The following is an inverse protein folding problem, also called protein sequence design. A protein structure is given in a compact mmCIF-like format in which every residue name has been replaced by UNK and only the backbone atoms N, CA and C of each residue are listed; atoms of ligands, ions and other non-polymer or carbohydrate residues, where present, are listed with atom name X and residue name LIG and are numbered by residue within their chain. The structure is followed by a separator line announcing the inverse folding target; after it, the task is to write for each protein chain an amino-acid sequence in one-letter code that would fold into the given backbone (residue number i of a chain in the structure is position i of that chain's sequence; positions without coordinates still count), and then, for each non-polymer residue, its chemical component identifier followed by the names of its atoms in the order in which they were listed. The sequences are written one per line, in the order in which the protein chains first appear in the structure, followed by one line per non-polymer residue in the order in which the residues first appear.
data_IF_251135190435
#
_entry.id   IF_251135190435
#
_cell.length_a   1.000
_cell.length_b   1.000
_cell.length_c   1.000
_cell.angle_alpha   90.00
_cell.angle_beta   90.00
_cell.angle_gamma   90.00
#
_symmetry.space_group_name_H-M   'P 1'
#
loop_
_entity.id
_entity.type
_entity.pdbx_description
1 polymer ?
#
# COMPACT_ATOMS: atom_id res chain seq x y z
N UNK A 1 -3.52 -31.25 10.27
CA UNK A 1 -2.62 -30.15 10.25
C UNK A 1 -3.20 -29.25 9.32
N UNK A 2 -3.87 -28.10 9.54
CA UNK A 2 -4.13 -27.00 8.18
C UNK A 2 -2.51 -26.67 7.74
N UNK A 3 -2.35 -26.68 6.31
CA UNK A 3 -1.34 -26.13 5.50
C UNK A 3 -1.18 -24.31 6.27
N UNK A 4 0.18 -24.62 6.55
CA UNK A 4 0.35 -22.98 6.59
C UNK A 4 0.47 -22.38 5.54
N UNK A 5 -0.48 -20.75 5.99
CA UNK A 5 -1.17 -20.09 4.96
C UNK A 5 -2.17 -20.50 4.58
N UNK A 6 -3.08 -21.48 4.54
CA UNK A 6 -3.90 -22.18 4.09
C UNK A 6 -5.34 -21.76 4.41
N UNK A 7 -5.45 -21.20 5.34
CA UNK A 7 -6.69 -20.67 5.62
C UNK A 7 -6.65 -19.01 6.01
N UNK A 8 -5.36 -18.60 6.21
CA UNK A 8 -5.57 -17.43 5.66
C UNK A 8 -5.29 -16.41 3.91
N UNK A 9 -5.21 -17.97 3.57
CA UNK A 9 -5.32 -17.67 2.10
C UNK A 9 -6.94 -17.42 1.45
N UNK A 10 -7.44 -18.47 2.17
CA UNK A 10 -8.82 -19.09 1.60
C UNK A 10 -9.81 -18.00 2.21
N UNK A 11 -9.62 -17.41 3.38
CA UNK A 11 -10.44 -16.35 3.66
C UNK A 11 -10.73 -14.97 3.36
N UNK A 12 -9.27 -14.08 3.37
CA UNK A 12 -8.89 -13.31 2.76
C UNK A 12 -9.35 -13.05 1.14
N UNK A 13 -9.53 -14.13 0.58
CA UNK A 13 -9.86 -14.96 -0.96
C UNK A 13 -10.99 -14.69 -0.94
N UNK A 14 -11.84 -15.03 0.17
CA UNK A 14 -13.18 -15.15 0.00
C UNK A 14 -13.87 -13.85 -0.04
N UNK A 15 -13.34 -13.35 0.87
CA UNK A 15 -13.72 -11.81 1.44
C UNK A 15 -13.55 -10.74 0.26
N UNK A 16 -12.46 -11.13 -0.57
CA UNK A 16 -12.15 -10.63 -2.01
C UNK A 16 -12.95 -10.61 -2.70
N UNK A 17 -13.26 -11.45 -3.42
CA UNK A 17 -14.06 -12.11 -4.07
C UNK A 17 -15.69 -11.94 -3.79
N UNK A 18 -15.84 -11.56 -2.61
CA UNK A 18 -17.27 -10.37 -2.48
C UNK A 18 -16.76 -9.22 -2.70
N UNK A 19 -16.08 -8.73 -2.78
CA UNK A 19 -15.55 -7.13 -3.19
C UNK A 19 -15.55 -6.68 -4.35
N UNK A 20 -14.94 -8.18 -5.10
CA UNK A 20 -14.61 -8.29 -6.59
C UNK A 20 -15.30 -9.71 -7.38
N UNK A 21 -16.24 -9.45 -7.67
CA UNK A 21 -17.02 -10.66 -8.45
C UNK A 21 -16.45 -11.66 -9.22
N UNK A 22 -15.44 -10.71 -10.15
CA UNK A 22 -14.66 -11.99 -11.15
C UNK A 22 -13.69 -12.54 -10.86
N UNK A 23 -13.46 -12.71 -9.64
CA UNK A 23 -12.70 -13.50 -8.64
C UNK A 23 -13.44 -14.77 -8.66
N UNK A 24 -14.32 -15.11 -8.24
CA UNK A 24 -15.11 -16.47 -7.94
C UNK A 24 -14.81 -17.09 -8.63
N UNK A 25 -14.63 -17.01 -10.01
CA UNK A 25 -13.90 -18.00 -11.05
C UNK A 25 -13.39 -19.05 -10.93
N UNK A 26 -12.41 -18.54 -9.92
CA UNK A 26 -10.96 -18.82 -9.19
C UNK A 26 -11.31 -19.69 -7.82
N UNK A 27 -12.28 -19.79 -7.07
CA UNK A 27 -12.65 -20.68 -6.85
C UNK A 27 -14.03 -21.69 -6.76
N UNK A 28 -14.39 -21.69 -8.26
CA UNK A 28 -15.22 -22.87 -8.89
C UNK A 28 -14.40 -24.37 -9.06
N UNK A 29 -14.90 -25.36 -8.72
CA UNK A 29 -14.51 -26.83 -8.81
C UNK A 29 -15.27 -26.84 -9.92
N UNK A 30 -14.55 -27.88 -10.88
CA UNK A 30 -15.63 -29.03 -11.99
C UNK A 30 -16.64 -29.73 -11.50
N UNK A 31 -17.67 -29.38 -11.71
CA UNK A 31 -19.15 -30.33 -11.12
C UNK A 31 -18.79 -31.88 -11.38
N UNK A 32 -17.84 -31.81 -12.72
CA UNK A 32 -18.01 -33.46 -13.07
C UNK A 32 -16.83 -33.64 -12.36
N UNK A 33 -16.04 -33.49 -11.59
CA UNK A 33 -14.69 -34.04 -10.71
C UNK A 33 -15.20 -33.73 -9.01
N UNK A 34 -16.03 -34.23 -8.57
CA UNK A 34 -16.72 -33.53 -7.56
C UNK A 34 -14.97 -33.98 -6.18
N UNK A 35 -13.82 -34.49 -6.30
CA UNK A 35 -12.59 -34.68 -5.64
C UNK A 35 -12.09 -33.75 -6.28
N UNK A 36 -12.16 -32.94 -7.36
CA UNK A 36 -11.31 -31.37 -7.26
C UNK A 36 -11.08 -30.61 -6.30
N UNK A 37 -10.08 -30.64 -5.47
CA UNK A 37 -10.00 -29.24 -4.79
C UNK A 37 -9.63 -28.55 -4.88
N UNK A 38 -10.05 -26.88 -4.47
CA UNK A 38 -9.30 -25.95 -5.06
C UNK A 38 -7.66 -25.78 -4.64
N UNK A 39 -6.97 -25.60 -5.50
CA UNK A 39 -5.57 -25.43 -5.21
C UNK A 39 -5.39 -24.03 -4.58
N UNK A 40 -5.28 -24.19 -3.22
CA UNK A 40 -4.85 -22.95 -2.41
C UNK A 40 -3.88 -22.00 -2.95
N UNK A 41 -2.92 -21.94 -3.83
CA UNK A 41 -1.79 -21.36 -4.32
C UNK A 41 -2.12 -21.08 -5.50
N UNK A 42 -3.08 -20.94 -6.24
CA UNK A 42 -3.71 -20.51 -7.04
C UNK A 42 -4.27 -18.94 -6.40
N UNK A 43 -4.87 -19.73 -5.50
CA UNK A 43 -5.90 -18.11 -4.62
C UNK A 43 -5.05 -17.16 -4.26
N UNK A 44 -3.42 -18.11 -3.38
CA UNK A 44 -2.55 -17.12 -2.52
C UNK A 44 -2.03 -16.33 -3.82
N UNK A 45 -1.65 -16.61 -5.38
CA UNK A 45 -0.86 -15.45 -6.50
C UNK A 45 -2.37 -14.51 -7.10
N UNK A 46 -4.17 -15.20 -6.76
CA UNK A 46 -4.85 -13.80 -6.75
C UNK A 46 -4.46 -12.88 -5.85
N UNK A 47 -4.85 -13.43 -4.37
CA UNK A 47 -4.04 -12.32 -3.74
C UNK A 47 -2.97 -11.31 -3.67
N UNK A 48 -1.89 -12.10 -3.82
CA UNK A 48 -0.68 -11.35 -4.62
C UNK A 48 -0.80 -10.10 -5.58
N UNK A 49 -1.33 -10.67 -6.81
CA UNK A 49 -2.09 -9.79 -7.69
C UNK A 49 -3.08 -8.92 -7.79
N UNK A 50 -3.53 -9.21 -6.87
CA UNK A 50 -5.25 -7.96 -6.47
C UNK A 50 -4.51 -6.79 -5.56
N UNK A 51 -3.76 -7.45 -4.64
CA UNK A 51 -3.74 -6.38 -3.39
C UNK A 51 -2.41 -5.17 -4.09
N UNK A 52 -1.99 -4.11 -3.37
CA UNK A 52 -1.56 -3.43 -4.36
C UNK A 52 0.14 -3.92 -4.24
N UNK A 53 0.65 -3.29 -4.69
CA UNK A 53 2.34 -3.88 -4.81
C UNK A 53 2.87 -3.84 -3.69
N UNK A 54 3.32 -2.72 -2.68
CA UNK A 54 3.81 -3.10 -1.26
C UNK A 54 3.30 -3.98 -0.43
N UNK A 55 1.87 -4.51 -0.61
CA UNK A 55 1.25 -5.23 0.17
C UNK A 55 1.58 -6.57 0.06
N UNK A 56 1.19 -6.38 -1.89
CA UNK A 56 1.41 -7.88 -1.86
C UNK A 56 2.94 -8.57 -2.13
N UNK A 57 4.09 -7.71 -2.58
CA UNK A 57 5.45 -8.06 -2.46
C UNK A 57 5.51 -8.76 -0.80
N UNK A 58 4.83 -8.34 0.54
CA UNK A 58 5.20 -8.86 1.23
C UNK A 58 3.93 -10.29 1.69
N UNK A 59 3.00 -10.33 1.21
CA UNK A 59 1.94 -11.87 1.05
C UNK A 59 3.10 -12.65 0.18
N UNK A 60 3.55 -12.36 -1.10
CA UNK A 60 4.78 -13.09 -1.46
C UNK A 60 6.09 -14.05 -0.82
N UNK A 61 6.22 -12.92 0.00
CA UNK A 61 7.41 -13.58 0.59
C UNK A 61 7.04 -14.74 2.00
N UNK A 62 5.83 -13.99 2.39
CA UNK A 62 4.65 -15.11 3.51
C UNK A 62 4.32 -16.57 3.04
N UNK A 63 4.23 -16.57 1.77
CA UNK A 63 3.12 -17.42 0.85
C UNK A 63 4.42 -18.55 0.64
N UNK A 64 5.66 -17.48 0.42
CA UNK A 64 6.81 -18.77 -0.21
C UNK A 64 7.39 -19.77 0.84
N UNK A 65 8.21 -20.35 -0.02
CA UNK A 65 8.51 -21.83 0.69
C UNK A 65 9.30 -21.66 1.80
N UNK A 66 10.23 -20.63 2.41
CA UNK A 66 10.84 -20.43 3.14
C UNK A 66 10.33 -19.89 4.39
N UNK A 67 9.39 -19.70 4.08
CA UNK A 67 8.32 -19.34 5.12
C UNK A 67 7.31 -20.49 5.89
N UNK A 68 7.72 -21.60 5.70
CA UNK A 68 6.94 -22.28 5.63
C UNK A 68 6.82 -23.21 7.88
N UNK A 69 8.55 -22.82 8.40
CA UNK A 69 8.56 -23.22 9.41
C UNK A 69 8.01 -21.74 10.11
N UNK A 70 7.36 -22.01 11.17
CA UNK A 70 7.02 -21.56 12.18
C UNK A 70 7.77 -20.63 13.54
N UNK A 71 9.17 -20.18 12.52
CA UNK A 71 10.55 -19.74 13.16
C UNK A 71 10.19 -18.11 13.66
N UNK A 72 11.57 -17.50 13.71
CA UNK A 72 11.30 -15.87 14.04
C UNK A 72 11.71 -15.38 12.52
N UNK A 73 11.85 -16.01 11.86
CA UNK A 73 12.06 -15.35 10.50
C UNK A 73 10.11 -15.64 9.60
N UNK A 74 9.31 -16.07 10.05
CA UNK A 74 8.37 -16.42 9.86
C UNK A 74 7.71 -15.58 10.47
N UNK A 75 7.55 -15.00 11.46
CA UNK A 75 7.39 -13.88 12.75
C UNK A 75 7.79 -12.66 12.59
N UNK A 76 9.21 -12.52 11.72
CA UNK A 76 9.00 -11.31 11.18
C UNK A 76 8.65 -10.76 9.87
N UNK A 77 8.67 -11.69 9.01
CA UNK A 77 7.50 -11.71 7.81
C UNK A 77 6.29 -11.38 8.19
N UNK A 78 5.77 -12.06 8.64
CA UNK A 78 4.28 -11.10 9.58
C UNK A 78 4.23 -9.77 10.10
N UNK A 79 4.96 -9.48 11.17
CA UNK A 79 5.08 -8.20 11.22
C UNK A 79 5.21 -7.25 10.11
N UNK A 80 5.95 -7.51 9.66
CA UNK A 80 7.08 -6.82 7.81
C UNK A 80 5.52 -6.27 7.67
N UNK A 81 4.31 -8.15 6.85
CA UNK A 81 2.95 -7.64 6.18
C UNK A 81 2.40 -6.60 7.02
N UNK A 82 1.88 -6.81 8.23
CA UNK A 82 1.28 -5.83 8.83
C UNK A 82 1.86 -4.43 8.75
N UNK A 83 2.93 -4.33 9.02
CA UNK A 83 3.47 -2.79 9.34
C UNK A 83 3.32 -2.11 7.64
N UNK A 84 3.67 -3.15 6.97
CA UNK A 84 3.47 -2.52 5.35
C UNK A 84 2.09 -2.40 4.89
N UNK A 85 1.28 -3.24 5.50
CA UNK A 85 -0.17 -2.59 4.86
C UNK A 85 -0.79 -1.68 5.91
N UNK A 86 -0.59 -1.64 7.19
CA UNK A 86 -0.71 -0.41 7.81
C UNK A 86 -0.01 1.24 7.45
N UNK A 87 1.34 0.99 6.27
CA UNK A 87 1.82 2.09 6.36
C UNK A 87 1.48 2.52 4.87
N UNK A 88 0.78 1.32 4.15
CA UNK A 88 0.17 2.06 3.01
C UNK A 88 -1.19 2.51 2.98
N UNK A 89 -1.70 2.22 3.80
CA UNK A 89 -3.26 2.57 3.70
C UNK A 89 -3.32 4.09 4.32
N UNK A 90 -2.32 3.71 5.34
CA UNK A 90 -2.37 5.30 6.22
C UNK A 90 -1.67 6.45 5.04
N UNK A 91 -0.76 5.78 3.87
CA UNK A 91 -0.87 6.79 2.74
C UNK A 91 -1.62 7.46 1.77
N UNK A 92 -2.26 6.12 1.75
CA UNK A 92 -3.84 6.53 0.96
C UNK A 92 -4.55 7.53 1.85
N UNK A 93 -5.23 7.79 2.73
CA UNK A 93 -5.76 8.30 3.78
C UNK A 93 -5.44 9.31 4.28
N UNK A 94 -3.82 9.52 4.39
CA UNK A 94 -3.36 11.10 4.32
C UNK A 94 -3.13 11.97 2.79
N UNK A 95 -3.26 10.84 1.54
CA UNK A 95 -2.91 11.82 0.21
C UNK A 95 -4.58 12.26 -0.33
N UNK A 96 -5.70 11.68 0.47
CA UNK A 96 -6.88 12.21 0.34
C UNK A 96 -7.03 13.37 1.72
N UNK A 97 -6.94 13.07 2.22
CA UNK A 97 -6.98 14.06 3.68
C UNK A 97 -6.28 15.58 3.14
N UNK A 98 -4.93 15.41 2.68
CA UNK A 98 -4.10 16.46 1.87
C UNK A 98 -4.98 17.28 0.94
N UNK A 99 -5.66 15.90 -0.31
CA UNK A 99 -6.73 16.50 -1.37
C UNK A 99 -7.74 17.40 -0.54
N UNK A 100 -8.53 16.51 0.34
CA UNK A 100 -9.63 17.64 0.72
C UNK A 100 -9.08 18.61 1.57
N UNK A 101 -8.44 18.51 2.55
CA UNK A 101 -7.63 19.88 2.43
C UNK A 101 -7.45 21.12 1.49
N UNK A 102 -6.99 20.72 0.46
CA UNK A 102 -6.33 21.78 -0.46
C UNK A 102 -7.95 22.19 -1.29
N UNK A 103 -9.09 20.97 -1.71
CA UNK A 103 -10.01 21.68 -1.87
C UNK A 103 -11.04 22.17 -0.49
N UNK A 104 -10.52 22.55 0.61
CA UNK A 104 -11.31 23.19 1.98
C UNK A 104 -12.52 22.30 2.14
N UNK A 105 -13.01 21.21 1.40
CA UNK A 105 -13.43 19.68 2.39
C UNK A 105 -13.40 19.08 3.26
N UNK A 106 -12.33 19.12 4.16
CA UNK A 106 -11.87 18.50 4.88
C UNK A 106 -10.51 19.59 6.05
N UNK A 107 -11.85 19.95 7.34
CA UNK A 107 -11.19 20.58 8.40
C UNK A 107 -10.18 19.88 9.66
N UNK A 108 -9.01 20.39 9.53
CA UNK A 108 -7.93 19.25 10.45
C UNK A 108 -7.96 19.59 11.55
N UNK A 109 -8.06 18.80 12.44
CA UNK A 109 -8.61 19.07 13.78
C UNK A 109 -7.34 19.25 14.99
N UNK A 110 -7.53 20.31 15.66
CA UNK A 110 -6.40 20.86 16.03
C UNK A 110 -5.41 19.83 17.24
N UNK A 111 -6.02 18.71 17.79
CA UNK A 111 -5.25 17.22 17.83
C UNK A 111 -4.37 16.95 17.22
N UNK A 112 -4.98 17.22 16.08
CA UNK A 112 -3.82 16.28 14.56
C UNK A 112 -2.99 17.05 14.06
N UNK A 113 -3.33 18.79 14.39
CA UNK A 113 -2.19 19.57 13.72
C UNK A 113 -1.06 19.73 14.95
N UNK A 114 -1.43 19.90 15.86
CA UNK A 114 -0.12 20.28 16.98
C UNK A 114 0.88 18.67 16.85
N UNK A 115 0.21 17.62 16.76
CA UNK A 115 0.90 16.06 16.42
C UNK A 115 1.62 15.83 15.23
N UNK A 116 1.24 15.91 14.16
CA UNK A 116 1.39 15.37 12.57
C UNK A 116 2.83 15.74 12.40
N UNK A 117 3.18 17.14 12.46
CA UNK A 117 4.98 17.16 11.68
C UNK A 117 5.65 16.65 12.78
N UNK A 118 5.35 16.08 13.80
CA UNK A 118 6.68 15.58 15.17
C UNK A 118 6.44 14.27 14.34
N UNK A 119 5.29 13.83 14.54
CA UNK A 119 5.35 12.21 14.42
C UNK A 119 5.43 11.76 13.04
N UNK A 120 5.74 12.50 12.02
CA UNK A 120 5.48 12.17 10.66
C UNK A 120 7.22 12.37 10.11
N UNK A 121 8.21 13.17 11.04
CA UNK A 121 8.95 13.28 10.89
C UNK A 121 9.81 12.34 11.14
N UNK A 122 9.57 11.04 11.49
CA UNK A 122 9.85 9.52 11.23
C UNK A 122 9.07 8.51 11.97
N UNK A 123 8.18 7.69 10.57
CA UNK A 123 7.51 6.78 10.84
C UNK A 123 7.74 5.54 11.67
N UNK A 124 6.33 5.51 12.47
CA UNK A 124 6.94 3.84 12.80
C UNK A 124 5.46 3.04 12.88
N UNK A 125 5.42 2.10 13.13
CA UNK A 125 3.66 1.69 13.70
C UNK A 125 3.00 2.12 14.02
N UNK A 126 3.75 2.96 15.02
CA UNK A 126 2.45 3.68 16.28
C UNK A 126 1.99 4.62 15.58
N UNK A 127 2.97 5.40 14.45
CA UNK A 127 2.45 6.54 13.77
C UNK A 127 1.44 6.14 12.35
N UNK A 128 1.44 4.98 12.03
CA UNK A 128 0.63 4.74 10.85
C UNK A 128 -0.96 4.37 11.24
N UNK A 129 -0.70 3.83 13.08
CA UNK A 129 -1.86 3.06 13.76
C UNK A 129 -2.70 4.82 13.96
N UNK A 130 -1.83 6.00 14.47
CA UNK A 130 -2.69 6.98 14.60
C UNK A 130 -3.12 7.44 13.73
N UNK A 131 -2.49 7.99 12.74
CA UNK A 131 -2.74 8.14 11.26
C UNK A 131 -4.45 7.75 11.05
N UNK A 132 -4.18 6.34 11.03
CA UNK A 132 -5.68 5.52 10.42
C UNK A 132 -6.81 6.16 11.16
N UNK A 133 -6.40 6.05 12.75
CA UNK A 133 -7.43 6.28 13.66
C UNK A 133 -8.07 7.87 13.34
N UNK A 134 -7.02 8.42 13.85
CA UNK A 134 -7.53 9.90 13.45
C UNK A 134 -7.81 10.58 12.39
N UNK A 135 -7.63 10.45 10.83
CA UNK A 135 -8.44 10.31 9.92
C UNK A 135 -9.68 9.55 9.95
N UNK A 136 -9.85 8.55 10.46
CA UNK A 136 -10.64 7.22 10.29
C UNK A 136 -11.71 8.31 11.16
N UNK A 137 -11.78 8.92 12.20
CA UNK A 137 -12.53 9.95 13.45
C UNK A 137 -12.77 11.07 12.65
N UNK A 138 -12.30 11.72 12.13
CA UNK A 138 -12.12 13.36 11.72
C UNK A 138 -12.62 13.03 10.15
N UNK A 139 -13.49 12.26 9.55
CA UNK A 139 -14.06 12.17 8.22
C UNK A 139 -15.32 11.33 8.54
N UNK A 140 -15.40 10.53 9.80
CA UNK A 140 -16.60 10.24 10.67
C UNK A 140 -17.46 11.29 11.21
N UNK A 141 -16.80 12.22 12.03
CA UNK A 141 -16.85 13.34 12.56
C UNK A 141 -17.64 14.44 11.72
N UNK A 142 -17.22 14.77 10.72
CA UNK A 142 -17.23 15.53 9.47
C UNK A 142 -18.63 15.13 8.30
N UNK A 143 -18.40 13.67 8.56
CA UNK A 143 -19.42 13.26 7.37
C UNK A 143 -18.70 13.11 5.90
N UNK A 144 -17.67 13.37 6.05
CA UNK A 144 -16.77 13.26 4.67
C UNK A 144 -16.62 11.75 4.21
N UNK A 145 -16.92 11.85 2.89
CA UNK A 145 -16.84 10.07 1.96
C UNK A 145 -15.57 9.88 1.98
N UNK A 146 -14.68 8.67 1.93
CA UNK A 146 -13.75 8.54 1.49
C UNK A 146 -13.44 7.98 0.06
N UNK A 147 -12.87 8.15 -0.88
CA UNK A 147 -12.35 7.89 -2.15
C UNK A 147 -12.35 6.71 -2.34
N UNK A 148 -12.14 5.87 -1.31
CA UNK A 148 -12.87 3.94 -0.99
C UNK A 148 -13.70 4.02 -0.26
N UNK A 149 -15.18 3.84 -0.80
CA UNK A 149 -16.21 4.20 0.28
C UNK A 149 -16.20 3.32 1.23
N UNK A 150 -15.99 1.68 0.76
CA UNK A 150 -15.82 0.96 1.65
C UNK A 150 -14.94 1.28 2.77
N UNK A 151 -13.90 2.02 3.25
CA UNK A 151 -13.53 2.06 4.69
C UNK A 151 -14.42 2.56 5.72
N UNK A 152 -15.46 3.48 5.03
CA UNK A 152 -16.55 3.87 5.95
C UNK A 152 -16.88 2.29 6.83
N UNK A 153 -17.23 1.41 6.51
CA UNK A 153 -17.52 0.01 6.69
C UNK A 153 -16.78 -0.90 7.63
N UNK A 154 -15.41 -0.82 6.43
CA UNK A 154 -14.30 -1.83 7.19
C UNK A 154 -13.89 -1.33 7.95
N UNK A 155 -12.96 -0.29 8.78
CA UNK A 155 -13.10 0.61 9.63
C UNK A 155 -13.56 0.69 10.76
N UNK A 156 -14.15 0.00 11.38
CA UNK A 156 -14.85 -0.06 12.48
C UNK A 156 -14.09 -0.29 13.89
N UNK A 157 -14.55 0.49 14.70
CA UNK A 157 -14.30 0.08 16.31
C UNK A 157 -13.13 -1.20 16.46
N UNK A 158 -13.80 -2.25 15.97
CA UNK A 158 -12.89 -3.74 16.10
C UNK A 158 -11.63 -3.97 14.79
N UNK A 159 -11.59 -3.01 14.12
CA UNK A 159 -10.52 -2.56 13.34
C UNK A 159 -9.41 -2.16 14.08
N UNK A 160 -9.89 -0.56 14.34
CA UNK A 160 -9.30 -0.03 15.57
C UNK A 160 -8.35 -0.67 16.48
N UNK A 161 -9.18 -1.13 17.40
CA UNK A 161 -8.67 -2.01 18.52
C UNK A 161 -7.63 -2.60 17.99
N UNK A 162 -7.96 -4.08 16.48
CA UNK A 162 -7.21 -4.75 16.12
C UNK A 162 -5.56 -4.10 15.69
N UNK A 163 -5.76 -2.64 15.61
CA UNK A 163 -4.21 -1.85 15.07
C UNK A 163 -3.75 -1.43 16.70
N UNK A 164 -4.22 -0.89 17.19
CA UNK A 164 -3.29 -0.69 19.01
C UNK A 164 -3.13 -2.01 19.22
N UNK A 165 -2.95 -3.12 18.75
CA UNK A 165 -2.44 -4.51 19.08
C UNK A 165 -0.68 -4.45 19.01
N UNK A 166 -0.67 -3.83 17.93
CA UNK A 166 0.36 -3.98 17.17
C UNK A 166 1.94 -3.35 18.01
N UNK A 167 1.35 -2.14 18.45
CA UNK A 167 2.48 -0.89 18.68
C UNK A 167 3.15 -1.52 19.64
N UNK A 168 2.38 -2.03 21.10
CA UNK A 168 3.15 -2.58 22.05
C UNK A 168 3.98 -3.87 21.62
N UNK A 169 3.65 -4.87 20.78
CA UNK A 169 4.05 -6.30 20.28
C UNK A 169 5.65 -5.89 19.19
N UNK A 170 4.91 -4.47 18.86
CA UNK A 170 6.46 -4.43 17.68
C UNK A 170 7.50 -3.91 18.92
N UNK A 171 7.31 -3.23 19.43
CA UNK A 171 8.39 -2.77 20.72
C UNK A 171 9.09 -3.80 21.29
N UNK A 172 8.26 -4.89 22.41
CA UNK A 172 8.65 -5.96 22.64
C UNK A 172 9.80 -6.55 21.79
N UNK A 173 9.27 -6.89 20.57
CA UNK A 173 10.01 -8.11 19.58
C UNK A 173 11.28 -7.55 19.03
N UNK A 174 10.98 -5.79 18.81
CA UNK A 174 12.54 -5.25 18.43
C UNK A 174 13.31 -4.64 19.11
N UNK A 175 12.84 -4.70 20.59
CA UNK A 175 13.94 -4.46 21.46
C UNK A 175 14.55 -6.08 22.04
N UNK A 176 15.21 -6.93 21.06
CA UNK A 176 16.14 -8.43 21.33
C UNK A 176 16.55 -8.27 22.90
N UNK A 177 15.56 -7.75 23.84
CA UNK A 177 15.76 -8.01 25.28
C UNK A 177 14.91 -9.06 25.70
N UNK A 178 13.59 -10.18 25.14
CA UNK A 178 13.24 -10.84 25.17
C UNK A 178 13.42 -12.29 24.47
N UNK A 179 14.81 -12.93 24.92
CA UNK A 179 14.83 -14.61 24.48
C UNK A 179 13.37 -15.42 24.19
N UNK A 180 12.60 -14.91 23.46
CA UNK A 180 11.31 -15.94 23.12
C UNK A 180 12.15 -17.50 22.92
N UNK A 181 11.57 -18.31 23.57
CA UNK A 181 11.40 -19.92 23.33
C UNK A 181 10.70 -20.17 22.31
N UNK A 182 11.50 -21.08 21.08
CA UNK A 182 11.01 -21.52 20.46
C UNK A 182 9.65 -21.92 20.04
N UNK A 183 8.52 -22.50 21.33
CA UNK A 183 7.56 -22.70 21.14
C UNK A 183 6.65 -21.31 21.57
N UNK A 184 7.34 -20.41 22.18
CA UNK A 184 6.49 -18.93 22.21
C UNK A 184 6.86 -18.44 20.97
N UNK A 185 7.78 -18.47 19.77
CA UNK A 185 7.49 -18.12 18.48
C UNK A 185 6.72 -18.71 17.97
N UNK A 186 6.46 -20.36 18.15
CA UNK A 186 5.61 -21.12 17.05
C UNK A 186 4.03 -20.40 17.68
N UNK A 187 4.19 -20.34 18.94
CA UNK A 187 2.38 -19.72 19.61
C UNK A 187 1.93 -18.31 18.63
N UNK A 188 3.16 -17.72 18.87
CA UNK A 188 2.82 -15.86 18.37
C UNK A 188 2.54 -16.51 16.56
N UNK A 189 3.15 -16.87 15.93
CA UNK A 189 3.30 -17.57 14.55
C UNK A 189 1.81 -17.16 14.26
N UNK A 190 0.91 -18.51 14.60
CA UNK A 190 -0.21 -19.10 14.75
C UNK A 190 -1.27 -17.56 14.98
N UNK A 191 -0.80 -17.20 16.14
CA UNK A 191 -1.75 -16.68 16.77
C UNK A 191 -1.67 -14.81 15.53
N UNK A 192 -0.37 -14.24 15.61
CA UNK A 192 -0.51 -12.95 14.42
C UNK A 192 -0.82 -13.63 13.02
N UNK A 193 -0.76 -14.33 12.59
CA UNK A 193 -1.12 -14.73 11.47
C UNK A 193 -2.69 -14.74 11.41
N UNK A 194 -3.56 -15.48 12.75
CA UNK A 194 -4.89 -15.03 12.42
C UNK A 194 -5.56 -13.44 12.45
N UNK A 195 -4.51 -12.50 13.22
CA UNK A 195 -4.58 -11.38 13.40
C UNK A 195 -4.04 -10.82 12.22
N UNK A 196 -3.17 -10.80 11.38
CA UNK A 196 -3.26 -10.31 10.46
C UNK A 196 -4.54 -10.88 9.30
N UNK A 197 -4.50 -12.53 9.29
CA UNK A 197 -5.76 -12.68 8.07
C UNK A 197 -7.24 -11.39 8.19
N UNK A 198 -7.34 -11.29 9.58
CA UNK A 198 -8.41 -10.47 10.01
C UNK A 198 -8.10 -9.09 9.23
N UNK A 199 -6.83 -7.99 8.98
CA UNK A 199 -6.67 -6.76 9.18
C UNK A 199 -6.38 -7.03 7.38
N UNK A 200 -6.32 -8.09 6.52
CA UNK A 200 -6.11 -8.13 5.43
C UNK A 200 -7.62 -8.92 4.78
N UNK A 201 -8.55 -9.20 5.46
CA UNK A 201 -10.08 -9.18 5.19
C UNK A 201 -10.78 -8.00 5.22
N UNK A 202 -10.21 -7.12 6.27
CA UNK A 202 -10.86 -5.73 5.86
C UNK A 202 -10.17 -4.96 5.28
N UNK A 203 -9.45 -5.15 4.58
CA UNK A 203 -8.65 -4.66 3.65
C UNK A 203 -8.76 -5.39 1.80
N UNK A 204 -9.54 -6.16 2.00
CA UNK A 204 -9.90 -6.99 0.92
C UNK A 204 -10.57 -5.96 -0.20
N UNK A 205 -11.39 -4.86 0.02
CA UNK A 205 -11.52 -4.17 -0.93
C UNK A 205 -10.48 -3.67 -1.55
N UNK A 206 -9.45 -3.57 -1.09
CA UNK A 206 -8.08 -2.99 -1.97
C UNK A 206 -8.04 -3.21 -3.51
N UNK A 207 -8.87 -4.56 -3.64
CA UNK A 207 -8.69 -5.56 -5.02
C UNK A 207 -9.38 -5.16 -6.38
N UNK A 208 -10.85 -4.25 -5.75
CA UNK A 208 -11.30 -3.03 -6.46
C UNK A 208 -10.57 -1.92 -7.02
N UNK A 209 -9.52 -1.57 -6.50
CA UNK A 209 -8.69 -0.45 -6.97
C UNK A 209 -7.44 -0.98 -7.63
N UNK A 210 -6.49 0.03 -8.48
CA UNK A 210 -5.37 -0.04 -9.62
C UNK A 210 -4.26 0.90 -8.73
N UNK A 211 -3.52 0.58 -8.27
CA UNK A 211 -2.11 1.05 -8.26
C UNK A 211 -1.27 0.89 -9.17
N UNK A 212 -0.66 2.25 -9.97
CA UNK A 212 -0.28 2.43 -10.95
C UNK A 212 0.89 3.73 -11.49
N UNK A 213 1.84 3.63 -11.74
CA UNK A 213 2.51 4.42 -11.87
C UNK A 213 2.38 4.94 -13.15
N UNK A 214 2.65 6.43 -13.27
CA UNK A 214 2.54 7.33 -14.21
C UNK A 214 3.87 7.75 -14.63
N UNK A 215 4.20 7.25 -16.02
CA UNK A 215 5.73 7.68 -16.19
C UNK A 215 5.22 9.02 -17.15
N UNK A 216 4.95 8.98 -17.77
CA UNK A 216 4.60 10.37 -18.76
C UNK A 216 3.25 10.82 -19.18
N UNK A 217 3.26 11.76 -19.71
CA UNK A 217 1.76 12.16 -20.36
C UNK A 217 1.96 12.67 -21.53
N UNK A 218 1.79 12.51 -22.80
CA UNK A 218 2.35 12.91 -23.83
C UNK A 218 0.83 13.52 -24.43
N UNK A 219 1.18 15.31 -24.78
CA UNK A 219 0.09 15.74 -25.45
C UNK A 219 0.04 15.25 -26.97
N UNK A 220 -1.45 14.65 -27.09
CA UNK A 220 -1.27 14.81 -28.88
C UNK A 220 -2.26 16.00 -29.14
N UNK A 221 -1.62 16.88 -30.07
CA UNK A 221 -2.35 17.78 -30.35
C UNK A 221 -2.11 18.15 -32.20
N UNK A 222 -3.63 17.68 -33.03
CA UNK A 222 -3.65 17.70 -34.11
C UNK A 222 -4.14 19.35 -34.89
N UNK A 223 -4.17 19.89 -35.76
CA UNK A 223 -4.89 20.78 -36.43
C UNK A 223 -6.12 20.83 -36.63
N UNK A 224 -6.77 21.92 -35.76
CA UNK A 224 -8.26 21.66 -35.73
C UNK A 224 -9.58 20.00 -35.32
N UNK A 225 -8.40 19.98 -34.05
CA UNK A 225 -8.85 18.78 -33.15
C UNK A 225 -8.73 18.91 -31.89
N UNK A 226 -9.74 18.68 -30.80
CA UNK A 226 -8.95 19.03 -29.32
C UNK A 226 -7.34 18.24 -29.20
N UNK A 227 -7.21 18.28 -28.09
CA UNK A 227 -6.05 18.06 -27.54
C UNK A 227 -6.39 16.47 -26.56
N UNK A 228 -5.70 15.33 -26.68
CA UNK A 228 -6.07 14.43 -25.96
C UNK A 228 -4.34 13.79 -25.34
N UNK A 229 -4.76 13.43 -24.62
CA UNK A 229 -3.38 12.83 -23.62
C UNK A 229 -3.51 11.51 -23.59
N UNK A 230 -1.77 11.08 -23.89
CA UNK A 230 -1.26 9.75 -24.04
C UNK A 230 -0.53 10.08 -22.32
N UNK A 231 -1.21 9.06 -21.86
CA UNK A 231 -0.95 8.70 -20.15
C UNK A 231 0.27 7.09 -20.54
N UNK A 232 1.50 7.23 -20.24
CA UNK A 232 2.15 6.39 -20.04
C UNK A 232 2.28 5.42 -18.56
N UNK A 233 1.53 4.04 -18.43
CA UNK A 233 1.31 3.73 -16.93
C UNK A 233 2.28 2.13 -16.90
N UNK A 234 2.54 2.20 -15.50
CA UNK A 234 3.01 0.70 -15.04
C UNK A 234 2.04 0.56 -14.21
N UNK A 235 1.43 -1.15 -14.25
CA UNK A 235 0.72 -1.23 -13.47
C UNK A 235 1.60 -2.36 -12.09
N UNK A 236 1.27 -1.20 -11.19
CA UNK A 236 1.68 -1.81 -9.74
C UNK A 236 1.02 -2.35 -9.11
N UNK A 237 0.11 -3.57 -9.76
CA UNK A 237 -0.63 -4.62 -9.02
C UNK A 237 -0.02 -6.04 -10.13
N UNK A 238 0.59 -6.64 -10.05
CA UNK A 238 1.46 -7.91 -9.88
C UNK A 238 1.95 -8.86 -9.23
N UNK A 239 2.38 -10.00 -9.98
CA UNK A 239 2.92 -11.29 -8.79
C UNK A 239 4.72 -10.69 -9.32
N UNK A 240 5.18 -10.17 -10.39
CA UNK A 240 6.55 -9.40 -10.69
C UNK A 240 6.50 -7.93 -10.76
N UNK A 241 7.96 -7.80 -10.93
CA UNK A 241 8.56 -6.15 -10.68
C UNK A 241 8.67 -5.83 -12.10
N UNK A 242 8.43 -6.67 -13.02
CA UNK A 242 7.96 -6.46 -14.82
C UNK A 242 6.94 -5.99 -14.75
N UNK A 243 6.79 -4.67 -14.37
CA UNK A 243 5.57 -3.79 -14.49
C UNK A 243 5.20 -3.23 -15.96
N UNK A 244 4.77 -4.01 -16.61
CA UNK A 244 4.23 -3.75 -17.89
C UNK A 244 3.45 -2.01 -18.43
N UNK A 245 4.13 -1.84 -19.25
CA UNK A 245 3.92 -0.41 -19.47
C UNK A 245 2.59 -0.84 -20.42
N UNK A 246 1.69 0.03 -20.34
CA UNK A 246 0.36 0.33 -21.09
C UNK A 246 0.68 1.57 -21.67
N UNK A 247 -0.37 1.80 -22.63
CA UNK A 247 -0.48 3.09 -23.42
C UNK A 247 -2.06 3.36 -22.94
N UNK A 248 -2.57 4.88 -22.21
CA UNK A 248 -4.05 5.13 -22.00
C UNK A 248 -4.14 6.59 -23.09
N UNK A 249 -5.24 6.69 -23.79
CA UNK A 249 -5.85 7.60 -24.39
C UNK A 249 -6.89 8.38 -23.61
N UNK A 250 -6.44 9.71 -23.43
CA UNK A 250 -7.59 10.33 -22.42
C UNK A 250 -7.88 11.56 -23.16
N UNK A 251 -9.13 12.32 -22.87
CA UNK A 251 -9.35 13.91 -22.84
C UNK A 251 -9.06 14.60 -21.78
N UNK A 252 -8.78 14.18 -20.74
CA UNK A 252 -8.46 15.13 -19.64
C UNK A 252 -6.98 14.63 -19.03
N UNK A 253 -6.08 14.99 -18.33
CA UNK A 253 -4.71 14.82 -17.65
C UNK A 253 -4.48 14.56 -16.52
N UNK A 254 -3.85 13.95 -15.64
CA UNK A 254 -3.80 13.53 -14.36
C UNK A 254 -2.30 14.13 -13.93
N UNK A 255 -1.95 13.86 -12.31
CA UNK A 255 -0.29 14.54 -12.27
C UNK A 255 0.91 13.38 -13.30
N UNK A 256 1.97 13.85 -13.42
CA UNK A 256 2.97 12.73 -14.43
C UNK A 256 4.44 12.47 -12.75
N UNK A 257 4.44 11.85 -13.95
CA UNK A 257 6.17 11.00 -12.47
C UNK A 257 5.47 10.70 -11.25
N UNK A 258 4.32 10.40 -11.27
CA UNK A 258 3.33 9.61 -9.43
C UNK A 258 2.63 8.38 -9.56
N UNK A 259 2.53 7.68 -8.37
CA UNK A 259 2.30 6.87 -8.01
C UNK A 259 0.48 6.83 -7.47
N UNK A 260 -0.30 6.76 -8.88
CA UNK A 260 -2.31 6.92 -8.26
C UNK A 260 -2.92 5.42 -7.92
N UNK A 261 -3.18 5.39 -7.11
CA UNK A 261 -5.07 4.42 -7.20
C UNK A 261 -5.65 5.10 -7.81
N UNK A 262 -6.13 4.10 -8.56
CA UNK A 262 -7.37 4.16 -9.83
C UNK A 262 -8.66 3.08 -9.15
N UNK A 263 -9.33 3.86 -9.69
CA UNK A 263 -11.37 2.77 -9.40
C UNK A 263 -11.02 2.19 -10.44
N UNK A 264 -10.85 2.27 -11.76
CA UNK A 264 -10.45 1.80 -12.74
C UNK A 264 -9.47 1.92 -13.83
N UNK A 265 -8.57 0.82 -14.52
CA UNK A 265 -7.77 1.58 -15.51
C UNK A 265 -8.47 1.81 -17.08
N UNK A 266 -9.91 1.61 -16.70
CA UNK A 266 -10.49 1.90 -18.23
C UNK A 266 -10.36 3.78 -18.29
N UNK A 267 -10.43 4.77 -17.44
CA UNK A 267 -10.50 5.77 -17.46
C UNK A 267 -9.43 6.39 -15.92
N UNK A 268 -9.30 7.81 -16.41
CA UNK A 268 -8.25 8.32 -15.92
C UNK A 268 -9.04 9.45 -14.93
N UNK A 269 -9.89 9.47 -14.59
CA UNK A 269 -10.35 10.72 -14.20
C UNK A 269 -10.64 10.40 -12.84
N UNK A 270 -10.96 9.24 -12.30
CA UNK A 270 -11.43 8.87 -10.64
C UNK A 270 -9.58 7.99 -9.95
N UNK A 271 -9.21 9.38 -9.59
CA UNK A 271 -7.81 8.82 -8.89
C UNK A 271 -7.40 9.52 -7.63
N UNK A 272 -6.45 9.00 -7.13
CA UNK A 272 -5.95 9.38 -5.96
C UNK A 272 -4.65 9.39 -5.85
N UNK A 273 -3.55 10.39 -5.90
CA UNK A 273 -2.15 10.57 -6.08
C UNK A 273 -1.82 10.82 -4.90
N UNK A 274 -0.90 9.40 -4.95
CA UNK A 274 -0.07 9.13 -3.74
C UNK A 274 1.44 9.36 -2.96
N UNK A 275 2.10 10.23 -4.74
CA UNK A 275 2.81 10.71 -4.06
C UNK A 275 3.17 12.16 -2.99
N UNK A 276 4.18 12.49 -2.65
CA UNK A 276 5.18 11.81 -2.81
C UNK A 276 5.74 10.73 -1.96
N UNK A 277 4.70 10.18 -0.79
CA UNK A 277 4.38 8.98 0.30
C UNK A 277 4.65 7.76 -0.67
N UNK A 278 4.25 7.58 -1.69
CA UNK A 278 4.77 6.19 -2.66
C UNK A 278 5.51 6.80 -3.95
N UNK A 279 5.86 6.11 -4.24
CA UNK A 279 7.38 6.98 -5.49
C UNK A 279 7.51 5.60 -6.17
N UNK A 280 7.77 5.53 -7.50
CA UNK A 280 8.67 4.43 -8.08
C UNK A 280 9.19 4.72 -9.16
N UNK A 281 10.44 4.24 -9.55
CA UNK A 281 11.58 4.37 -9.80
C UNK A 281 11.95 3.65 -11.36
N UNK A 282 10.73 2.60 -11.48
CA UNK A 282 10.84 1.83 -12.62
C UNK A 282 11.22 2.38 -13.95
N UNK A 283 10.56 3.93 -14.06
CA UNK A 283 10.65 4.75 -15.40
C UNK A 283 11.81 5.59 -15.56
N UNK A 284 12.73 5.66 -14.37
CA UNK A 284 13.76 6.71 -14.17
C UNK A 284 15.04 5.75 -15.20
N UNK A 285 15.48 7.33 -15.85
CA UNK A 285 16.39 6.76 -16.66
C UNK A 285 17.59 6.89 -16.24
N UNK A 286 18.56 5.61 -16.21
CA UNK A 286 20.06 5.56 -15.64
C UNK A 286 21.26 5.76 -16.98
N UNK A 287 21.34 6.87 -16.92
CA UNK A 287 22.37 7.17 -18.29
C UNK A 287 23.40 7.89 -17.67
N UNK A 288 23.60 8.35 -16.26
CA UNK A 288 24.88 9.08 -15.60
C UNK A 288 25.23 8.77 -14.72
N UNK A 289 26.26 8.62 -14.02
CA UNK A 289 26.84 7.87 -13.19
C UNK A 289 26.84 7.98 -11.66
N UNK A 290 25.83 9.13 -11.74
CA UNK A 290 25.41 9.83 -10.11
C UNK A 290 24.36 9.14 -10.05
N UNK A 291 23.80 8.16 -10.90
CA UNK A 291 22.00 7.41 -11.04
C UNK A 291 22.59 5.55 -10.67
N UNK A 292 23.94 5.14 -11.12
CA UNK A 292 24.06 4.22 -11.04
C UNK A 292 23.82 3.32 -9.64
N UNK A 293 23.54 4.15 -8.64
CA UNK A 293 22.96 3.70 -6.98
C UNK A 293 21.68 3.49 -7.18
N UNK A 294 20.72 4.64 -8.11
CA UNK A 294 19.23 4.01 -8.15
C UNK A 294 19.08 2.81 -8.41
N UNK A 295 17.96 2.11 -7.45
CA UNK A 295 17.36 0.42 -7.58
C UNK A 295 15.83 1.08 -8.05
N UNK A 296 15.62 0.28 -9.32
CA UNK A 296 14.62 0.04 -9.75
C UNK A 296 13.37 -0.89 -8.76
N UNK A 297 12.59 0.30 -8.00
CA UNK A 297 11.95 -0.53 -7.41
C UNK A 297 10.36 0.69 -6.72
N UNK A 298 9.58 0.16 -5.78
CA UNK A 298 8.45 1.06 -5.40
C UNK A 298 9.03 1.42 -4.05
N UNK A 299 8.85 2.59 -3.91
CA UNK A 299 9.60 2.67 -2.49
C UNK A 299 8.58 3.68 -1.62
N UNK A 300 8.51 4.25 -0.43
CA UNK A 300 7.33 4.00 0.48
C UNK A 300 8.23 5.16 1.33
N UNK A 301 7.86 6.43 2.12
CA UNK A 301 8.18 7.40 2.56
C UNK A 301 8.66 6.41 4.25
N UNK A 302 9.57 7.06 4.62
CA UNK A 302 9.86 6.75 5.72
C UNK A 302 10.34 7.49 7.15
N UNK A 303 11.10 8.82 6.36
CA UNK A 303 11.28 9.92 7.30
C UNK A 303 11.55 11.09 6.84
N UNK A 304 11.79 12.74 7.37
CA UNK A 304 12.53 13.53 6.48
C UNK A 304 13.37 13.93 7.70
N UNK A 305 14.57 13.96 7.33
CA UNK A 305 15.38 14.76 8.08
C UNK A 305 16.90 15.19 7.18
N UNK A 306 17.20 16.36 7.78
CA UNK A 306 18.19 17.25 7.17
C UNK A 306 17.78 17.80 5.37
N UNK A 307 16.74 18.33 5.53
CA UNK A 307 16.00 18.61 4.45
C UNK A 307 15.97 17.41 2.62
N UNK A 308 15.73 15.74 3.56
CA UNK A 308 15.74 14.91 2.83
C UNK A 308 14.84 14.05 2.95
N UNK A 309 14.10 13.86 1.91
CA UNK A 309 13.37 12.88 2.15
C UNK A 309 14.04 11.45 1.83
N UNK A 310 13.87 10.13 3.03
CA UNK A 310 13.95 8.71 2.96
C UNK A 310 13.05 7.70 2.60
N UNK A 311 13.60 6.83 2.15
CA UNK A 311 12.30 5.96 1.47
C UNK A 311 12.68 4.48 1.55
N UNK A 312 11.96 3.43 2.27
CA UNK A 312 12.48 2.26 2.16
C UNK A 312 11.30 1.53 0.90
N UNK A 313 12.37 0.59 0.50
CA UNK A 313 12.00 -0.05 -1.21
C UNK A 313 11.05 -1.07 -0.29
N UNK A 314 9.88 -1.65 -1.29
CA UNK A 314 9.62 -3.13 -1.51
C UNK A 314 10.39 -4.12 -1.48
N UNK A 315 11.05 -4.41 -1.98
CA UNK A 315 12.46 -5.29 -2.81
C UNK A 315 14.04 -4.75 -2.05
N UNK A 316 13.99 -3.38 -2.66
CA UNK A 316 15.45 -3.33 -1.87
C UNK A 316 15.37 -2.91 -0.75
N UNK A 317 16.35 -3.80 0.02
CA UNK A 317 17.24 -3.86 1.39
C UNK A 317 17.91 -2.67 1.48
N UNK A 318 18.54 -2.53 0.59
CA UNK A 318 19.56 -1.69 0.67
C UNK A 318 19.29 -0.28 1.11
N UNK A 319 20.36 0.52 1.74
CA UNK A 319 19.82 2.09 1.81
C UNK A 319 20.08 2.95 0.50
N UNK A 320 19.11 3.33 -0.61
CA UNK A 320 19.60 3.97 -1.47
C UNK A 320 19.37 5.39 -1.27
N UNK A 321 19.97 6.15 -1.91
CA UNK A 321 20.01 7.90 -1.95
C UNK A 321 19.45 8.00 -3.39
N UNK A 322 18.46 8.63 -2.72
CA UNK A 322 16.90 9.13 -4.31
C UNK A 322 17.02 10.49 -4.87
N UNK A 323 18.45 11.21 -3.97
CA UNK A 323 18.30 12.47 -4.39
C UNK A 323 19.25 13.09 -5.86
N UNK A 324 19.29 12.21 -6.87
CA UNK A 324 19.73 11.89 -7.84
C UNK A 324 18.29 11.44 -9.01
N UNK A 325 17.34 11.01 -8.18
CA UNK A 325 16.03 10.84 -9.16
C UNK A 325 15.64 12.22 -9.64
N UNK A 326 15.03 12.44 -11.06
CA UNK A 326 15.09 13.31 -11.81
C UNK A 326 14.19 14.20 -11.31
N UNK A 327 13.17 14.06 -10.80
CA UNK A 327 11.65 14.75 -9.81
C UNK A 327 12.02 14.95 -8.61
N UNK A 328 13.21 14.76 -7.96
CA UNK A 328 13.29 15.02 -6.41
C UNK A 328 12.76 16.08 -5.53
N UNK A 329 13.18 17.59 -6.39
CA UNK A 329 12.77 18.63 -5.88
C UNK A 329 11.61 18.68 -6.08
N UNK A 330 10.52 17.83 -7.05
CA UNK A 330 9.17 18.21 -6.86
C UNK A 330 8.70 17.40 -5.68
N UNK A 331 9.34 15.98 -5.53
CA UNK A 331 8.94 15.42 -4.42
C UNK A 331 8.93 15.72 -3.21
N UNK A 332 10.13 16.89 -3.14
CA UNK A 332 10.75 17.09 -1.72
C UNK A 332 9.66 19.04 -1.89
N UNK A 333 9.23 19.12 -2.62
CA UNK A 333 8.40 20.52 -2.90
C UNK A 333 6.84 20.08 -2.35
N UNK A 334 6.49 19.06 -2.85
CA UNK A 334 5.01 18.29 -2.76
C UNK A 334 5.09 17.73 -1.14
N UNK A 335 6.35 17.27 -0.97
CA UNK A 335 6.37 16.44 0.70
C UNK A 335 5.68 18.18 1.91
N UNK A 336 6.62 19.11 1.65
CA UNK A 336 6.26 20.48 2.22
C UNK A 336 5.05 20.71 1.84
N UNK A 337 4.49 20.77 0.95
CA UNK A 337 3.03 21.13 0.79
C UNK A 337 1.94 20.24 2.23
N UNK A 338 2.31 18.79 1.67
CA UNK A 338 1.66 18.30 2.15
C UNK A 338 1.87 18.34 4.03
N UNK A 339 3.05 18.71 4.22
CA UNK A 339 3.13 19.21 5.44
C UNK A 339 2.60 20.34 6.25
N UNK A 340 2.69 21.22 5.48
CA UNK A 340 1.91 22.60 5.58
C UNK A 340 -0.01 22.66 5.43
N UNK A 341 -0.07 21.62 4.79
CA UNK A 341 -1.90 21.44 4.74
C UNK A 341 -2.20 20.88 6.23
N UNK A 342 -1.35 19.71 6.73
CA UNK A 342 -1.97 19.33 7.72
C UNK A 342 -1.70 20.27 8.95
N UNK A 343 -0.98 22.11 8.66
CA UNK A 343 -1.04 23.06 9.82
C UNK A 343 -1.87 23.92 9.21
N UNK A 344 -3.05 24.00 8.49
CA UNK A 344 -4.09 24.80 7.85
C UNK A 344 -5.09 24.19 9.18
#
# INVERSE_FOLDING_TARGET
MAVVNESLIRRVFAEMALQKPSLAKFAIVDEDEPDEEIDFRLLGDQLIKNFPWPVGVELRRLFSGSMRQLDRLRLDQIFKTIERSMQFISFVMISQAWRDVENGTLKIPDSLKGDFEGRFLALSLGTYTWIIRMLGNTYSEQNIEWFMPEMTSSFDKKFYAALDFWVPERNEIGHYQINLTAEDIEKRCVEYEEKLTFILERLSFLSKYRLVSVNDIKVNKHKKQDATFKHIIGLLNSSDSDFKANEIFETKYTDSHCVLILKSIKTMDDFLNLSPLVIDTHAETIDAKEKFDIKKDVFLYTKFRSDQIMYVGTEVTEKCDLRSLSNYEILLSEYKELISAFKK
#
